data_IF_219253145174
#
_entry.id   IF_219253145174
#
_cell.length_a   1.000
_cell.length_b   1.000
_cell.length_c   1.000
_cell.angle_alpha   90.00
_cell.angle_beta   90.00
_cell.angle_gamma   90.00
#
_symmetry.space_group_name_H-M   'P 1'
#
loop_
_entity.id
_entity.type
_entity.pdbx_description
1 polymer ?
#
# COMPACT_ATOMS: atom_id res chain seq x y z
N UNK A 1 13.50 -22.33 22.72
CA UNK A 1 13.15 -22.42 20.97
C UNK A 1 13.60 -20.83 19.94
N UNK A 2 14.43 -20.75 18.86
CA UNK A 2 14.73 -19.04 18.60
C UNK A 2 14.13 -19.41 17.52
N UNK A 3 13.02 -19.01 17.24
CA UNK A 3 11.43 -18.51 16.27
C UNK A 3 12.10 -18.29 14.96
N UNK A 4 12.20 -19.13 14.02
CA UNK A 4 12.95 -19.09 12.80
C UNK A 4 12.49 -17.90 12.03
N UNK A 5 13.21 -16.53 11.05
CA UNK A 5 13.44 -15.69 10.94
C UNK A 5 12.15 -15.83 9.73
N UNK A 6 11.15 -14.99 9.43
CA UNK A 6 11.12 -14.90 8.12
C UNK A 6 11.48 -15.18 7.20
N UNK A 7 11.57 -15.61 5.86
CA UNK A 7 11.91 -15.67 4.77
C UNK A 7 11.89 -14.26 3.65
N UNK A 8 11.02 -13.62 3.84
CA UNK A 8 10.62 -12.00 3.60
C UNK A 8 10.11 -11.98 4.29
N UNK A 9 10.21 -10.11 4.38
CA UNK A 9 9.36 -9.01 4.96
C UNK A 9 8.88 -8.14 4.31
N UNK A 10 7.91 -7.08 4.82
CA UNK A 10 7.55 -6.33 4.05
C UNK A 10 8.02 -5.06 4.80
N UNK A 11 7.98 -4.01 4.38
CA UNK A 11 8.52 -2.76 5.10
C UNK A 11 8.55 -1.34 4.50
N UNK A 12 7.51 -0.80 5.13
CA UNK A 12 7.06 0.76 4.23
C UNK A 12 7.84 2.10 4.99
N UNK A 13 7.97 3.12 4.42
CA UNK A 13 8.20 4.20 5.04
C UNK A 13 8.82 5.17 4.19
N UNK A 14 9.08 6.44 4.39
CA UNK A 14 9.67 7.50 3.31
C UNK A 14 11.33 7.31 3.18
N UNK A 15 11.77 7.39 2.70
CA UNK A 15 13.31 7.55 1.57
C UNK A 15 13.49 8.90 2.34
N UNK A 16 14.59 8.66 3.25
CA UNK A 16 15.57 9.59 4.31
C UNK A 16 16.44 10.40 3.08
N UNK A 17 17.22 8.62 2.48
CA UNK A 17 18.57 8.87 1.96
C UNK A 17 18.92 7.63 0.27
N UNK A 18 19.28 8.69 -0.05
CA UNK A 18 20.24 7.43 -1.32
C UNK A 18 21.38 7.68 -2.06
N UNK A 19 22.22 7.10 -0.89
CA UNK A 19 23.95 7.10 -1.36
C UNK A 19 24.34 5.93 -2.00
N UNK A 20 24.78 6.38 -3.59
CA UNK A 20 24.96 6.26 -4.55
C UNK A 20 26.87 5.11 -4.08
N UNK A 21 26.73 4.20 -4.67
CA UNK A 21 28.52 3.92 -4.22
C UNK A 21 29.27 3.94 -5.13
N UNK A 22 30.33 4.46 -5.27
CA UNK A 22 31.41 4.80 -6.07
C UNK A 22 31.87 4.03 -6.94
N UNK A 23 31.40 2.89 -7.16
CA UNK A 23 31.12 1.70 -8.26
C UNK A 23 30.01 1.97 -9.73
N UNK A 24 29.34 3.06 -8.83
CA UNK A 24 27.49 3.14 -9.46
C UNK A 24 26.67 1.91 -9.83
N UNK A 25 27.28 1.12 -9.21
CA UNK A 25 26.40 -0.20 -9.70
C UNK A 25 25.13 -0.59 -8.88
N UNK A 26 24.67 0.27 -7.67
CA UNK A 26 23.78 0.55 -6.66
C UNK A 26 24.11 1.77 -5.79
N UNK A 27 23.21 1.64 -4.66
CA UNK A 27 23.01 2.27 -4.06
C UNK A 27 22.47 1.62 -2.60
N UNK A 28 22.88 2.83 -1.37
CA UNK A 28 22.47 2.54 -0.25
C UNK A 28 21.19 3.39 0.20
N UNK A 29 20.01 2.85 0.42
CA UNK A 29 18.53 3.37 0.26
C UNK A 29 18.12 3.20 1.83
N UNK A 30 18.34 4.56 2.86
CA UNK A 30 17.86 4.42 4.39
C UNK A 30 16.17 4.75 4.01
N UNK A 31 15.64 4.00 4.41
CA UNK A 31 14.59 3.87 4.59
C UNK A 31 13.74 4.65 6.51
N UNK A 32 12.56 5.19 6.54
CA UNK A 32 12.66 5.67 8.03
C UNK A 32 10.68 5.73 8.08
N UNK A 33 10.39 4.51 9.20
CA UNK A 33 8.59 4.59 9.64
C UNK A 33 8.79 5.99 10.51
N UNK A 34 9.25 7.00 10.62
CA UNK A 34 9.04 7.81 11.74
C UNK A 34 9.57 7.54 13.43
N UNK A 35 9.69 5.92 13.33
CA UNK A 35 10.12 5.13 14.65
C UNK A 35 11.19 4.70 14.53
N UNK A 36 11.71 4.50 13.71
CA UNK A 36 13.23 3.89 13.52
C UNK A 36 13.64 3.67 11.87
N UNK A 37 14.83 3.76 11.27
CA UNK A 37 15.33 3.63 10.10
C UNK A 37 15.87 2.44 10.03
N UNK A 38 15.94 2.21 8.35
CA UNK A 38 16.65 0.47 7.99
C UNK A 38 17.28 1.13 6.62
N UNK A 39 18.14 0.60 6.43
CA UNK A 39 19.17 0.86 5.01
C UNK A 39 19.23 -0.72 4.55
N UNK A 40 18.61 -0.58 3.02
CA UNK A 40 18.77 -1.64 2.36
C UNK A 40 19.61 -1.35 0.75
N UNK A 41 19.85 -2.03 0.28
CA UNK A 41 20.87 -1.95 -1.18
C UNK A 41 19.76 -1.99 -1.72
N UNK A 42 20.46 -1.21 -3.38
CA UNK A 42 19.77 -1.60 -4.44
C UNK A 42 20.74 -1.67 -5.14
N UNK A 43 20.13 -2.25 -6.36
CA UNK A 43 21.01 -2.42 -7.61
C UNK A 43 20.87 -1.22 -8.66
N UNK A 44 21.90 -0.64 -9.21
CA UNK A 44 21.72 0.53 -10.45
C UNK A 44 20.43 0.43 -11.18
N UNK A 45 20.03 -0.91 -12.22
CA UNK A 45 18.82 -0.95 -12.67
C UNK A 45 17.95 -1.12 -11.95
N UNK A 46 17.57 -1.55 -10.78
CA UNK A 46 16.84 -1.32 -10.48
C UNK A 46 15.97 0.14 -9.89
N UNK A 47 17.22 0.87 -9.37
CA UNK A 47 16.88 2.65 -8.81
C UNK A 47 16.35 3.38 -10.13
N UNK A 48 17.12 2.84 -11.60
CA UNK A 48 17.10 3.52 -12.63
C UNK A 48 15.62 3.20 -12.83
N UNK A 49 14.88 2.04 -13.06
CA UNK A 49 13.83 1.69 -13.52
C UNK A 49 12.44 2.32 -12.61
N UNK A 50 13.12 2.39 -11.55
CA UNK A 50 12.03 3.35 -10.99
C UNK A 50 12.42 4.65 -10.19
N UNK A 51 13.09 5.48 -11.04
CA UNK A 51 13.70 6.72 -10.82
C UNK A 51 12.87 7.82 -10.41
N UNK A 52 11.71 8.00 -11.36
CA UNK A 52 10.86 8.51 -11.67
C UNK A 52 10.20 8.78 -10.50
N UNK A 53 9.73 7.58 -9.35
CA UNK A 53 9.14 7.92 -8.20
C UNK A 53 9.85 7.47 -6.91
N UNK A 54 11.23 6.97 -6.87
CA UNK A 54 11.81 6.78 -5.85
C UNK A 54 13.14 7.32 -5.80
N UNK A 55 12.34 8.68 -5.32
CA UNK A 55 13.56 9.21 -4.45
C UNK A 55 13.36 9.99 -3.29
N UNK A 56 14.48 10.69 -2.66
CA UNK A 56 14.28 11.56 -1.32
C UNK A 56 12.93 11.92 -0.78
N UNK A 57 12.32 11.61 0.20
CA UNK A 57 11.04 12.05 0.67
C UNK A 57 9.54 11.60 -0.16
N UNK A 58 10.49 10.51 -0.78
CA UNK A 58 8.55 9.33 -1.24
C UNK A 58 8.71 8.45 -0.57
N UNK A 59 7.55 8.44 -0.41
CA UNK A 59 6.62 7.02 0.15
C UNK A 59 7.51 5.90 -0.44
N UNK A 60 7.85 4.85 0.09
CA UNK A 60 8.30 3.54 -0.56
C UNK A 60 7.91 2.18 0.35
N UNK A 61 7.74 1.09 -0.20
CA UNK A 61 7.01 0.26 0.51
C UNK A 61 7.85 -0.91 0.08
N UNK A 62 8.71 -1.97 0.66
CA UNK A 62 9.88 -2.80 0.16
C UNK A 62 9.15 -4.18 0.64
N UNK A 63 9.33 -4.75 -0.78
CA UNK A 63 9.36 -6.46 -0.33
C UNK A 63 10.92 -7.39 -0.23
N UNK A 64 10.95 -7.43 0.99
CA UNK A 64 12.64 -7.98 0.97
C UNK A 64 12.61 -9.31 1.66
N UNK A 65 13.78 -9.90 1.13
CA UNK A 65 14.08 -11.55 1.34
C UNK A 65 15.52 -11.06 2.17
N UNK A 66 15.09 -11.89 3.80
CA UNK A 66 15.82 -11.91 4.51
C UNK A 66 16.64 -13.25 5.00
N UNK A 67 17.88 -12.95 4.40
CA UNK A 67 18.97 -13.90 4.74
C UNK A 67 20.28 -13.73 5.67
N UNK A 68 20.57 -14.82 6.49
CA UNK A 68 21.32 -14.88 7.04
C UNK A 68 22.94 -14.84 6.93
N UNK A 69 23.70 -14.13 6.99
CA UNK A 69 25.25 -14.31 6.86
C UNK A 69 26.09 -14.30 8.01
N UNK A 70 26.98 -14.80 7.69
CA UNK A 70 28.21 -15.00 8.93
C UNK A 70 29.27 -13.94 8.31
N UNK A 71 29.21 -13.37 9.07
CA UNK A 71 30.03 -12.03 8.74
C UNK A 71 31.35 -12.24 9.62
N UNK A 72 32.52 -12.76 9.01
CA UNK A 72 34.17 -13.36 9.41
C UNK A 72 34.77 -12.55 10.03
N UNK A 73 34.25 -11.04 9.89
CA UNK A 73 35.42 -9.83 10.87
C UNK A 73 34.81 -9.74 12.04
N UNK A 74 33.78 -9.45 12.31
CA UNK A 74 32.12 -9.68 13.27
C UNK A 74 32.26 -10.70 14.06
N UNK A 75 33.02 -11.43 13.78
CA UNK A 75 32.21 -12.97 13.96
C UNK A 75 31.37 -13.48 14.56
N UNK A 76 30.21 -12.97 13.84
CA UNK A 76 28.62 -13.14 14.08
C UNK A 76 27.65 -13.42 13.20
N UNK A 77 26.59 -13.76 12.87
CA UNK A 77 25.58 -13.92 12.18
C UNK A 77 24.80 -12.25 12.26
N UNK A 78 24.97 -12.21 10.70
CA UNK A 78 24.28 -10.48 10.08
C UNK A 78 23.38 -10.79 9.18
N UNK A 79 21.93 -9.82 9.47
CA UNK A 79 20.74 -10.30 9.00
C UNK A 79 21.44 -9.02 7.59
N UNK A 80 21.19 -10.05 6.35
CA UNK A 80 21.19 -9.39 5.65
C UNK A 80 19.61 -8.97 4.55
N UNK A 81 19.06 -8.14 3.99
CA UNK A 81 18.29 -7.52 3.46
C UNK A 81 18.37 -7.16 2.09
N UNK A 82 17.70 -7.96 1.26
CA UNK A 82 17.86 -7.89 -0.45
C UNK A 82 16.28 -7.10 -0.92
N UNK A 83 16.20 -6.44 -1.60
CA UNK A 83 15.00 -5.69 -2.35
C UNK A 83 14.24 -6.58 -3.48
N UNK A 84 13.17 -7.28 -3.24
CA UNK A 84 12.80 -8.10 -4.24
C UNK A 84 11.54 -7.43 -5.03
N UNK A 85 10.74 -6.09 -4.41
CA UNK A 85 9.94 -5.86 -5.60
C UNK A 85 9.54 -3.79 -4.25
N UNK A 86 9.81 -2.69 -4.87
CA UNK A 86 9.33 -1.94 -4.44
C UNK A 86 8.09 -0.78 -4.99
N UNK A 87 6.86 -0.62 -4.18
CA UNK A 87 6.13 -0.19 -4.76
C UNK A 87 5.81 1.35 -4.19
N UNK A 88 5.13 2.16 -5.34
CA UNK A 88 4.83 3.64 -4.35
C UNK A 88 3.93 3.47 -3.64
N UNK A 89 3.15 4.63 -3.52
CA UNK A 89 2.10 5.08 -2.35
C UNK A 89 0.70 4.22 -2.87
N UNK A 90 0.60 4.70 -4.11
CA UNK A 90 -0.70 4.24 -5.26
C UNK A 90 -0.67 2.86 -5.02
N UNK A 91 0.55 1.95 -5.63
CA UNK A 91 0.55 0.87 -5.68
C UNK A 91 0.11 -0.06 -4.72
N UNK A 92 1.11 0.46 -3.18
CA UNK A 92 0.94 0.04 -2.14
C UNK A 92 -0.61 0.01 -1.54
N UNK A 93 -1.11 0.92 -2.25
CA UNK A 93 -2.20 1.19 -1.46
C UNK A 93 -3.49 0.17 -2.26
N UNK A 94 -3.38 -0.47 -3.82
CA UNK A 94 -3.74 -1.06 -4.44
C UNK A 94 -3.76 -2.20 -3.65
N UNK A 95 -2.66 -2.86 -3.33
CA UNK A 95 -1.90 -4.36 -2.93
C UNK A 95 -2.77 -4.53 -1.34
N UNK A 96 -3.04 -3.48 -0.49
CA UNK A 96 -2.91 -3.17 1.01
C UNK A 96 -4.67 -3.54 0.88
N UNK A 97 -5.13 -2.61 0.17
CA UNK A 97 -6.72 -2.58 0.13
C UNK A 97 -7.27 -3.41 -0.08
N UNK A 98 -8.41 -3.82 0.83
CA UNK A 98 -9.49 -4.95 0.82
C UNK A 98 -11.11 -4.35 0.23
N UNK A 99 -11.41 -3.45 0.99
CA UNK A 99 -12.70 -2.80 0.93
C UNK A 99 -12.70 -1.38 1.31
N UNK A 100 -13.38 -0.64 0.49
CA UNK A 100 -13.87 0.62 0.75
C UNK A 100 -15.27 0.59 0.93
N UNK A 101 -15.32 0.95 2.04
CA UNK A 101 -17.14 1.37 2.74
C UNK A 101 -17.59 3.31 2.32
N UNK A 102 -18.38 3.05 1.85
CA UNK A 102 -18.99 4.44 1.98
C UNK A 102 -20.64 4.42 2.38
N UNK A 103 -20.40 5.10 3.25
CA UNK A 103 -22.06 5.58 3.62
C UNK A 103 -22.40 6.86 3.39
N UNK A 104 -23.85 6.63 2.89
CA UNK A 104 -24.76 7.90 3.00
C UNK A 104 -26.20 7.77 3.39
N UNK A 105 -26.86 8.52 3.38
CA UNK A 105 -28.38 8.51 3.75
C UNK A 105 -28.78 8.32 1.86
N UNK A 106 -30.64 7.98 1.74
CA UNK A 106 -31.10 7.46 1.00
C UNK A 106 -31.49 8.67 -0.12
N UNK A 107 -30.12 9.02 -0.41
CA UNK A 107 -30.64 10.18 -1.24
C UNK A 107 -30.36 9.49 -2.51
N UNK A 108 -31.16 9.97 -3.47
CA UNK A 108 -30.47 10.14 -5.62
C UNK A 108 -29.45 10.69 -5.35
N UNK A 109 -29.58 11.93 -5.41
CA UNK A 109 -28.08 12.86 -5.82
C UNK A 109 -27.03 11.79 -5.66
N UNK A 110 -27.23 11.55 -4.53
CA UNK A 110 -25.76 10.97 -3.60
C UNK A 110 -25.01 9.81 -4.42
N UNK A 111 -26.49 9.06 -5.11
CA UNK A 111 -25.99 7.65 -5.76
C UNK A 111 -25.51 7.93 -6.70
N UNK A 112 -26.25 9.19 -7.87
CA UNK A 112 -25.55 9.34 -8.91
C UNK A 112 -24.34 10.19 -8.56
N UNK A 113 -23.41 11.16 -7.41
CA UNK A 113 -22.80 11.58 -7.34
C UNK A 113 -21.63 10.31 -7.03
N UNK A 114 -22.09 8.97 -6.76
CA UNK A 114 -21.30 8.46 -6.37
C UNK A 114 -20.81 7.61 -7.33
N UNK A 115 -21.78 7.64 -8.42
CA UNK A 115 -21.78 6.50 -9.47
C UNK A 115 -20.68 7.34 -10.41
N UNK A 116 -20.98 8.51 -10.46
CA UNK A 116 -19.76 9.62 -11.23
C UNK A 116 -18.17 9.37 -10.74
N UNK A 117 -18.63 9.62 -9.46
CA UNK A 117 -16.96 10.00 -8.89
C UNK A 117 -16.50 7.93 -9.05
N UNK A 118 -17.32 7.39 -8.98
CA UNK A 118 -16.35 5.88 -8.83
C UNK A 118 -16.05 5.11 -10.38
N UNK A 119 -17.29 5.95 -11.87
CA UNK A 119 -16.77 5.30 -12.87
C UNK A 119 -15.44 5.29 -13.84
N UNK A 120 -14.60 6.35 -13.59
CA UNK A 120 -13.34 6.24 -13.58
C UNK A 120 -12.44 5.33 -13.25
N UNK A 121 -12.69 4.77 -12.17
CA UNK A 121 -12.27 3.94 -10.89
C UNK A 121 -12.18 2.57 -11.60
N UNK A 122 -13.89 2.06 -12.20
CA UNK A 122 -13.94 0.98 -11.89
C UNK A 122 -13.11 0.19 -12.93
N UNK A 123 -12.42 -0.99 -12.39
CA UNK A 123 -11.47 -2.20 -13.17
C UNK A 123 -12.16 -3.02 -13.66
N UNK A 124 -11.75 -3.86 -15.14
CA UNK A 124 -12.14 -5.19 -14.74
C UNK A 124 -11.60 -5.97 -13.76
N UNK A 125 -12.79 -6.98 -13.35
CA UNK A 125 -12.85 -8.09 -11.97
C UNK A 125 -11.46 -8.60 -12.34
N UNK A 126 -10.34 -8.74 -11.57
CA UNK A 126 -9.49 -9.79 -11.15
C UNK A 126 -9.57 -9.88 -9.97
N UNK A 127 -9.50 -11.30 -9.69
CA UNK A 127 -10.03 -12.04 -8.52
C UNK A 127 -9.37 -11.55 -7.01
N UNK A 128 -8.36 -10.86 -7.46
CA UNK A 128 -8.09 -10.01 -5.98
C UNK A 128 -7.69 -8.13 -6.12
N UNK A 129 -8.50 -7.89 -6.98
CA UNK A 129 -9.31 -6.10 -6.58
C UNK A 129 -9.80 -5.81 -5.61
N UNK A 130 -9.81 -5.11 -5.00
CA UNK A 130 -10.22 -4.02 -3.93
C UNK A 130 -11.52 -4.03 -4.52
N UNK A 131 -12.52 -4.00 -3.31
CA UNK A 131 -14.17 -3.62 -3.36
C UNK A 131 -14.59 -2.21 -2.97
N UNK A 132 -15.36 -1.63 -3.74
CA UNK A 132 -16.06 -0.51 -2.68
C UNK A 132 -17.18 -0.58 -2.62
N UNK A 133 -17.88 -0.58 -1.41
CA UNK A 133 -19.60 -1.01 -1.01
C UNK A 133 -20.13 0.33 -0.72
N UNK A 134 -20.85 1.02 -1.49
CA UNK A 134 -21.95 1.66 -0.84
C UNK A 134 -23.03 1.29 -0.21
N UNK A 135 -23.28 1.62 1.12
CA UNK A 135 -24.16 1.70 2.19
C UNK A 135 -24.89 2.77 2.62
N UNK A 136 -26.25 2.55 2.23
CA UNK A 136 -27.30 3.68 2.97
C UNK A 136 -27.81 3.23 3.92
N UNK A 137 -27.68 4.10 4.93
CA UNK A 137 -28.55 4.25 5.86
C UNK A 137 -30.01 4.15 5.93
N UNK A 138 -30.52 3.36 6.73
CA UNK A 138 -32.27 3.11 6.60
C UNK A 138 -32.73 4.51 7.75
N UNK A 139 -33.42 5.51 7.22
CA UNK A 139 -33.97 6.53 7.65
C UNK A 139 -34.73 6.32 9.16
N UNK A 140 -35.53 5.09 9.11
CA UNK A 140 -36.43 5.04 9.88
C UNK A 140 -35.24 4.11 11.01
N UNK A 141 -34.57 3.11 11.17
CA UNK A 141 -33.84 2.70 11.98
C UNK A 141 -32.37 3.05 12.76
N UNK A 142 -31.54 4.39 11.71
CA UNK A 142 -30.35 4.82 11.75
C UNK A 142 -29.35 3.31 11.90
N UNK A 143 -29.78 2.88 11.78
CA UNK A 143 -28.77 1.04 11.06
C UNK A 143 -28.37 0.77 9.21
N UNK A 144 -26.92 1.06 9.18
CA UNK A 144 -26.75 0.64 8.07
C UNK A 144 -26.93 -0.76 7.80
N UNK A 145 -27.88 -0.93 6.75
CA UNK A 145 -28.46 -2.03 6.73
C UNK A 145 -28.60 -2.65 5.07
N UNK A 146 -28.73 -1.40 3.91
CA UNK A 146 -28.46 -1.92 2.76
C UNK A 146 -27.17 -1.42 1.49
N UNK A 147 -26.76 -2.81 1.74
CA UNK A 147 -25.65 -2.68 0.34
C UNK A 147 -26.23 -2.58 -0.55
N UNK A 148 -25.74 -1.06 -1.20
CA UNK A 148 -26.77 -0.86 -2.49
C UNK A 148 -26.03 -0.94 -4.12
N UNK A 149 -24.60 -1.07 -3.89
CA UNK A 149 -23.75 -1.19 -4.60
C UNK A 149 -22.62 -1.66 -4.41
N UNK A 150 -22.13 -2.92 -5.45
CA UNK A 150 -20.75 -3.24 -5.15
C UNK A 150 -19.71 -3.02 -6.43
N UNK A 151 -18.80 -2.44 -6.65
CA UNK A 151 -18.19 -2.47 -7.53
C UNK A 151 -16.41 -2.89 -7.27
N UNK A 152 -15.96 -3.40 -8.73
CA UNK A 152 -14.38 -3.10 -8.12
C UNK A 152 -13.81 -2.21 -8.63
N UNK A 153 -12.50 -1.51 -8.09
CA UNK A 153 -12.15 -0.48 -8.54
C UNK A 153 -10.55 -0.32 -8.25
N UNK A 154 -10.26 0.42 -8.70
CA UNK A 154 -8.66 0.95 -8.35
C UNK A 154 -8.37 1.76 -7.21
N UNK A 155 -8.19 1.39 -6.37
CA UNK A 155 -8.43 2.06 -5.02
C UNK A 155 -6.91 3.17 -5.54
N UNK A 156 -7.04 4.25 -5.95
CA UNK A 156 -6.06 5.30 -6.24
C UNK A 156 -6.46 6.61 -4.93
N UNK A 157 -5.21 7.35 -4.54
CA UNK A 157 -5.48 8.52 -3.69
C UNK A 157 -6.21 9.39 -3.72
N UNK A 158 -6.54 9.45 -5.51
CA UNK A 158 -7.39 10.70 -5.80
C UNK A 158 -8.88 10.12 -5.54
N UNK A 159 -9.20 8.90 -5.84
CA UNK A 159 -10.77 8.32 -5.58
C UNK A 159 -10.92 8.04 -4.03
N UNK A 160 -10.28 8.12 -3.06
CA UNK A 160 -10.45 8.25 -1.76
C UNK A 160 -10.72 9.49 -1.47
N UNK A 161 -9.95 10.45 -1.87
CA UNK A 161 -9.62 11.89 -1.31
C UNK A 161 -11.00 12.56 -1.90
N UNK A 162 -11.52 12.26 -3.37
CA UNK A 162 -12.63 12.40 -4.22
C UNK A 162 -13.97 11.91 -3.04
N UNK A 163 -13.73 10.83 -2.43
CA UNK A 163 -14.61 10.46 -1.35
C UNK A 163 -15.32 10.53 -0.34
N UNK A 164 -14.09 11.18 0.30
CA UNK A 164 -13.66 11.74 1.47
C UNK A 164 -14.39 13.23 1.37
N UNK A 165 -14.05 13.97 0.49
CA UNK A 165 -14.61 15.00 0.01
C UNK A 165 -16.39 15.31 -0.31
N UNK A 166 -16.54 14.46 -1.00
CA UNK A 166 -17.77 13.85 -1.03
C UNK A 166 -19.07 13.79 0.13
N UNK A 167 -18.65 12.57 0.79
CA UNK A 167 -19.17 11.56 1.44
C UNK A 167 -18.93 12.01 3.24
N UNK A 168 -17.73 12.92 3.10
CA UNK A 168 -17.27 13.35 4.38
C UNK A 168 -16.43 11.81 5.08
N UNK A 169 -15.22 12.27 6.14
CA UNK A 169 -14.37 11.61 6.63
C UNK A 169 -14.53 10.67 7.35
N UNK A 170 -16.05 10.78 7.90
CA UNK A 170 -16.70 9.53 9.10
C UNK A 170 -17.51 8.62 8.32
N UNK A 171 -17.93 9.24 6.74
CA UNK A 171 -18.92 7.97 6.10
C UNK A 171 -17.53 7.49 4.96
N UNK A 172 -16.44 7.38 5.41
CA UNK A 172 -15.44 6.64 4.03
C UNK A 172 -14.65 5.89 4.91
N UNK A 173 -14.82 4.69 4.94
CA UNK A 173 -14.08 3.79 5.98
C UNK A 173 -13.14 2.73 4.71
N UNK A 174 -11.74 2.81 4.74
CA UNK A 174 -11.17 1.46 3.70
C UNK A 174 -10.45 0.71 5.04
N UNK A 175 -10.70 -0.30 4.57
CA UNK A 175 -10.52 -1.81 5.23
C UNK A 175 -9.12 -2.27 4.42
N UNK A 176 -7.98 -2.59 4.87
CA UNK A 176 -7.10 -2.79 4.81
C UNK A 176 -7.03 -4.74 5.04
N UNK A 177 -5.87 -5.47 3.92
CA UNK A 177 -5.91 -6.84 4.10
C UNK A 177 -5.03 -7.06 5.36
N UNK A 178 -5.55 -7.82 6.39
CA UNK A 178 -5.10 -8.07 7.46
C UNK A 178 -3.88 -8.74 8.04
N UNK A 179 -3.35 -9.36 6.62
CA UNK A 179 -2.20 -10.31 6.82
C UNK A 179 -1.67 -10.15 5.91
N UNK A 180 -0.19 -9.48 5.53
CA UNK A 180 0.93 -9.06 4.75
C UNK A 180 1.43 -10.36 3.84
N UNK A 181 1.64 -11.46 4.54
CA UNK A 181 1.87 -12.75 3.98
C UNK A 181 0.96 -13.34 2.79
N UNK A 182 -0.51 -12.89 3.01
CA UNK A 182 -1.52 -12.61 1.79
C UNK A 182 -1.73 -11.81 0.45
N UNK A 183 -0.83 -10.81 0.90
CA UNK A 183 -0.47 -10.08 -0.48
C UNK A 183 -0.21 -11.12 -1.65
N UNK A 184 -1.01 -10.73 -3.18
CA UNK A 184 -0.52 -11.30 -4.08
C UNK A 184 0.43 -10.04 -4.77
N UNK A 185 1.63 -10.48 -5.09
CA UNK A 185 2.26 -9.66 -5.74
C UNK A 185 2.53 -10.17 -7.21
N UNK A 186 2.30 -9.00 -7.84
CA UNK A 186 2.28 -8.98 -9.52
C UNK A 186 3.80 -9.45 -9.97
#
# INVERSE_FOLDING_TARGET
>A
MKEALPSEVFVGGIVEDINWWKSKKGATVTISDGTSTTSVMMFADFLNDNKDWLKNDAFVALRLKVQTNYDQVEDREVLKLSVMQAFNFDQTKKLTTNKVFVGCDDNPDLLATFDKICNDYVGQQEDNDPIIVLCVDDPKTGKKTKQVKKLFIKPEVKLLDELVKTFGNKWVKVLYKKDVDNLVFP
#
